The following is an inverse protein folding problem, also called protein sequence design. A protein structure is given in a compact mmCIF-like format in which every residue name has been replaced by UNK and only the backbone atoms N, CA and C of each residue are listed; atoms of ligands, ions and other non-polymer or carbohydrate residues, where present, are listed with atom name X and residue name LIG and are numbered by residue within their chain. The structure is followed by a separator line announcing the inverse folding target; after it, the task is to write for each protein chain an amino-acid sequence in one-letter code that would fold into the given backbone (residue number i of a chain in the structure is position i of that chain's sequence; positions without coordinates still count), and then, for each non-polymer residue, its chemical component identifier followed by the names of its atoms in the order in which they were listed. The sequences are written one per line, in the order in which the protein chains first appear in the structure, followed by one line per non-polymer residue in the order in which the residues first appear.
data_IF_489015510830
#
_entry.id   IF_489015510830
#
_cell.length_a   1.000
_cell.length_b   1.000
_cell.length_c   1.000
_cell.angle_alpha   90.00
_cell.angle_beta   90.00
_cell.angle_gamma   90.00
#
_symmetry.space_group_name_H-M   'P 1'
#
loop_
_entity.id
_entity.type
_entity.pdbx_description
1 polymer ?
#
# COMPACT_ATOMS: atom_id res chain seq x y z
N UNK A 1 -21.10 18.25 -70.30
CA UNK A 1 -20.87 19.33 -69.14
C UNK A 1 -22.37 18.89 -68.72
N UNK A 2 -22.09 18.27 -67.77
CA UNK A 2 -23.18 17.79 -66.23
C UNK A 2 -22.33 17.98 -64.94
N UNK A 3 -22.74 19.16 -64.34
CA UNK A 3 -22.46 20.15 -62.83
C UNK A 3 -22.87 19.03 -61.82
N UNK A 4 -21.79 18.49 -60.69
CA UNK A 4 -22.04 18.02 -59.99
C UNK A 4 -22.31 18.48 -58.83
N UNK A 5 -23.37 18.33 -58.41
CA UNK A 5 -23.49 19.12 -56.52
C UNK A 5 -22.94 18.44 -55.67
N UNK A 6 -22.65 19.29 -54.70
CA UNK A 6 -21.99 18.40 -53.55
C UNK A 6 -23.02 18.14 -52.36
N UNK A 7 -23.20 17.40 -51.84
CA UNK A 7 -23.98 16.74 -50.56
C UNK A 7 -23.26 16.71 -49.66
N UNK A 8 -24.14 17.62 -49.12
CA UNK A 8 -24.04 17.73 -47.69
C UNK A 8 -24.00 16.47 -46.72
N UNK A 9 -23.08 16.83 -45.65
CA UNK A 9 -22.39 15.74 -44.91
C UNK A 9 -23.67 15.94 -43.62
N UNK A 10 -24.05 14.63 -42.86
CA UNK A 10 -24.75 15.16 -41.48
C UNK A 10 -24.03 15.88 -40.18
N UNK A 11 -24.69 16.37 -39.47
CA UNK A 11 -23.93 17.31 -38.25
C UNK A 11 -23.65 15.98 -37.18
N UNK A 12 -22.53 15.61 -36.90
CA UNK A 12 -22.41 14.49 -35.62
C UNK A 12 -23.34 15.89 -34.36
N UNK A 13 -23.89 15.03 -33.94
CA UNK A 13 -24.71 15.66 -32.49
C UNK A 13 -23.53 15.23 -31.46
N UNK A 14 -22.96 16.13 -30.53
CA UNK A 14 -21.79 16.00 -29.65
C UNK A 14 -22.91 15.08 -28.50
N UNK A 15 -22.92 13.93 -28.36
CA UNK A 15 -23.48 13.69 -27.13
C UNK A 15 -22.37 14.02 -25.89
N UNK A 16 -23.42 14.57 -24.88
CA UNK A 16 -22.86 14.92 -23.72
C UNK A 16 -22.44 14.69 -22.55
N UNK A 17 -21.69 14.44 -22.39
CA UNK A 17 -21.14 13.79 -20.79
C UNK A 17 -21.56 13.73 -19.92
N UNK A 18 -22.62 12.80 -19.21
CA UNK A 18 -23.04 12.86 -18.22
C UNK A 18 -22.15 13.41 -16.96
N UNK A 19 -22.90 14.32 -16.72
CA UNK A 19 -22.63 15.22 -15.62
C UNK A 19 -22.16 14.75 -14.53
N UNK A 20 -20.88 14.77 -13.95
CA UNK A 20 -20.34 14.35 -12.79
C UNK A 20 -21.00 14.68 -11.85
N UNK A 21 -20.99 13.58 -11.13
CA UNK A 21 -22.38 13.97 -9.54
C UNK A 21 -20.92 14.41 -8.70
N UNK A 22 -21.50 15.97 -8.97
CA UNK A 22 -21.24 16.71 -7.68
C UNK A 22 -22.06 16.00 -6.73
N UNK A 23 -21.78 15.11 -5.80
CA UNK A 23 -22.23 14.55 -4.73
C UNK A 23 -21.87 15.77 -3.41
N UNK A 24 -22.40 16.66 -2.81
CA UNK A 24 -22.46 16.67 -1.99
C UNK A 24 -21.70 16.58 -0.61
N UNK A 25 -20.58 17.96 -0.84
CA UNK A 25 -19.91 18.19 0.46
C UNK A 25 -20.44 19.09 0.91
N UNK A 26 -21.58 18.64 1.49
CA UNK A 26 -21.99 19.48 2.88
C UNK A 26 -21.11 20.28 3.57
N UNK A 27 -20.39 21.36 3.74
CA UNK A 27 -19.39 21.72 4.22
C UNK A 27 -19.27 21.33 5.58
N UNK A 28 -18.32 20.66 6.29
CA UNK A 28 -17.69 20.80 6.98
C UNK A 28 -17.08 22.50 7.30
N UNK A 29 -17.93 22.62 9.05
CA UNK A 29 -17.15 24.27 8.88
C UNK A 29 -16.18 24.00 8.85
N UNK A 30 -15.30 25.33 8.86
CA UNK A 30 -13.60 25.23 9.38
C UNK A 30 -13.29 24.96 10.53
N UNK A 31 -14.40 25.54 11.83
CA UNK A 31 -13.42 25.58 12.95
C UNK A 31 -13.89 23.60 13.29
N UNK A 32 -14.07 22.81 12.64
CA UNK A 32 -14.05 21.41 12.70
C UNK A 32 -13.12 20.67 12.44
N UNK A 33 -12.43 21.33 11.39
CA UNK A 33 -11.10 20.40 10.93
C UNK A 33 -9.98 21.46 11.36
N UNK A 34 -9.78 22.60 12.28
CA UNK A 34 -8.78 22.93 12.44
C UNK A 34 -7.36 22.95 13.03
N UNK A 35 -8.16 21.67 14.08
CA UNK A 35 -7.08 21.02 14.62
C UNK A 35 -5.95 20.05 13.97
N UNK A 36 -6.62 19.92 12.47
CA UNK A 36 -5.40 19.21 11.16
C UNK A 36 -4.10 20.10 11.11
N UNK A 37 -4.54 21.92 11.79
CA UNK A 37 -3.10 22.52 11.81
C UNK A 37 -2.02 22.12 12.35
N UNK A 38 -2.50 21.09 13.80
CA UNK A 38 -1.36 20.17 14.33
C UNK A 38 -0.49 19.41 14.09
N UNK A 39 -1.10 18.89 12.85
CA UNK A 39 -0.37 18.17 12.03
C UNK A 39 1.02 18.20 11.51
N UNK A 40 1.36 19.99 10.30
CA UNK A 40 1.91 20.17 10.02
C UNK A 40 3.37 19.57 10.31
N UNK A 41 4.43 19.17 9.71
CA UNK A 41 5.48 18.79 9.79
C UNK A 41 5.46 17.09 10.39
N UNK A 42 4.52 16.79 10.27
CA UNK A 42 3.66 15.25 10.84
C UNK A 42 3.87 14.35 9.68
N UNK A 43 4.37 13.07 10.04
CA UNK A 43 4.11 12.06 8.70
C UNK A 43 2.61 11.00 9.13
N UNK A 44 1.92 10.72 8.41
CA UNK A 44 0.35 10.11 8.45
C UNK A 44 0.46 9.04 7.18
N UNK A 45 0.13 7.71 7.91
CA UNK A 45 0.09 6.45 7.36
C UNK A 45 -1.29 5.76 7.18
N UNK A 46 -1.90 5.56 6.25
CA UNK A 46 -3.50 5.20 5.99
C UNK A 46 -2.81 3.80 5.59
N UNK A 47 -3.30 2.86 6.43
CA UNK A 47 -2.93 1.29 6.16
C UNK A 47 -4.53 0.12 6.67
N UNK A 48 -4.23 -0.55 5.91
CA UNK A 48 -5.27 -2.07 6.10
C UNK A 48 -5.47 -2.38 4.63
N UNK A 49 -6.25 -3.67 4.53
CA UNK A 49 -6.63 -4.46 3.21
C UNK A 49 -7.01 -3.84 2.24
N UNK A 50 -6.89 -4.26 0.83
CA UNK A 50 -7.72 -4.08 0.15
C UNK A 50 -9.34 -3.79 0.13
N UNK A 51 -10.24 -3.40 -0.59
CA UNK A 51 -11.65 -2.72 -0.40
C UNK A 51 -11.93 -1.87 0.48
N UNK A 52 -11.10 -1.55 1.77
CA UNK A 52 -11.38 -1.47 3.06
C UNK A 52 -11.53 0.25 2.74
N UNK A 53 -11.40 0.74 1.68
CA UNK A 53 -11.98 2.16 1.78
C UNK A 53 -11.16 2.90 2.11
N UNK A 54 -9.96 2.72 2.26
CA UNK A 54 -8.44 3.90 2.38
C UNK A 54 -8.70 5.21 1.90
N UNK A 55 -8.74 4.63 0.05
CA UNK A 55 -8.88 5.75 -0.84
C UNK A 55 -9.26 6.34 -0.90
N UNK A 56 -10.67 6.41 -0.59
CA UNK A 56 -12.16 7.10 -0.31
C UNK A 56 -11.51 8.30 0.84
N UNK A 57 -11.05 7.73 1.98
CA UNK A 57 -11.10 8.14 2.81
C UNK A 57 -9.53 8.93 3.14
N UNK A 58 -8.94 8.79 2.47
CA UNK A 58 -7.55 9.12 2.16
C UNK A 58 -7.59 10.62 1.17
N UNK A 59 -8.48 10.93 -0.10
CA UNK A 59 -9.03 11.76 -0.77
C UNK A 59 -9.73 12.81 0.29
N UNK A 60 -10.71 12.30 0.99
CA UNK A 60 -11.34 13.62 1.96
C UNK A 60 -10.25 14.26 3.29
N UNK A 61 -9.74 13.37 3.52
CA UNK A 61 -8.69 13.48 4.37
C UNK A 61 -7.63 14.90 4.12
N UNK A 62 -7.22 14.52 2.35
CA UNK A 62 -6.17 15.61 1.53
C UNK A 62 -7.15 16.59 1.16
N UNK A 63 -8.67 16.48 1.32
CA UNK A 63 -9.50 17.72 1.10
C UNK A 63 -9.41 18.37 2.27
N UNK A 64 -9.95 18.00 2.99
CA UNK A 64 -10.24 18.61 4.63
C UNK A 64 -8.20 18.96 5.19
N UNK A 65 -7.25 18.86 4.89
CA UNK A 65 -6.02 19.60 5.09
C UNK A 65 -5.68 20.80 4.23
N UNK A 66 -6.28 20.40 2.84
CA UNK A 66 -5.91 21.42 1.94
C UNK A 66 -6.88 22.59 2.44
N UNK A 67 -8.48 22.03 2.64
CA UNK A 67 -9.04 23.27 3.50
C UNK A 67 -8.85 24.17 4.79
N UNK A 68 -8.28 23.22 5.80
CA UNK A 68 -7.11 23.77 6.78
C UNK A 68 -6.51 24.60 6.30
N UNK A 69 -6.06 24.36 4.83
CA UNK A 69 -4.56 25.44 5.16
C UNK A 69 -3.43 24.65 5.56
N UNK A 70 -3.16 23.10 5.36
CA UNK A 70 -2.06 22.80 6.18
C UNK A 70 -1.28 22.43 4.39
N UNK A 71 -0.22 22.23 4.52
CA UNK A 71 0.94 22.00 3.23
C UNK A 71 1.25 20.91 3.58
N UNK A 72 0.80 20.22 2.56
CA UNK A 72 0.54 18.74 2.80
C UNK A 72 1.11 18.12 1.48
N UNK A 73 1.91 16.87 1.87
CA UNK A 73 2.53 15.74 0.66
C UNK A 73 2.14 14.69 0.70
N UNK A 74 0.62 14.26 -0.64
CA UNK A 74 0.43 12.96 -0.30
C UNK A 74 1.22 11.96 -1.35
N UNK A 75 1.90 10.60 -0.53
CA UNK A 75 2.35 9.83 -1.81
C UNK A 75 1.31 8.55 -1.44
N UNK A 76 2.21 7.51 -2.20
CA UNK A 76 1.53 6.02 -1.97
C UNK A 76 2.47 4.90 -2.49
N UNK A 77 2.39 3.67 -1.36
CA UNK A 77 2.91 2.91 -1.69
C UNK A 77 2.95 1.52 -2.40
N UNK A 78 3.47 0.36 -3.07
CA UNK A 78 5.07 0.98 -3.56
C UNK A 78 4.22 2.20 -5.36
N UNK A 79 5.61 2.95 -5.29
CA UNK A 79 5.43 3.84 -6.30
C UNK A 79 5.95 5.46 -5.74
N UNK A 80 5.18 6.17 -6.77
CA UNK A 80 5.84 7.67 -6.07
C UNK A 80 7.06 8.46 -6.61
N UNK A 81 8.00 7.41 -7.31
CA UNK A 81 9.16 8.30 -8.02
C UNK A 81 9.18 7.81 -9.06
N UNK A 82 10.14 8.03 -10.03
CA UNK A 82 10.47 7.61 -11.50
C UNK A 82 10.63 5.56 -10.98
N UNK A 83 11.88 5.28 -10.66
CA UNK A 83 11.98 4.40 -9.61
C UNK A 83 11.17 3.32 -9.05
N UNK A 84 10.22 3.92 -8.23
CA UNK A 84 9.55 2.86 -7.66
C UNK A 84 8.09 2.63 -8.38
N UNK A 85 7.87 3.34 -9.61
CA UNK A 85 6.72 3.40 -10.44
C UNK A 85 7.34 1.87 -11.29
N UNK A 86 8.35 1.53 -11.49
CA UNK A 86 8.92 0.51 -12.39
C UNK A 86 9.13 -0.39 -11.52
N UNK A 87 9.07 -0.28 -10.17
CA UNK A 87 9.51 -1.39 -9.33
C UNK A 87 7.98 -1.94 -8.94
N UNK A 88 6.89 -1.60 -8.96
CA UNK A 88 5.26 -1.27 -8.61
C UNK A 88 5.07 -1.75 -9.38
N UNK A 89 4.92 -1.46 -10.99
CA UNK A 89 5.21 -2.50 -12.22
C UNK A 89 5.22 -3.91 -11.95
N UNK A 90 6.82 -4.74 -11.49
CA UNK A 90 7.25 -5.40 -11.59
C UNK A 90 6.67 -6.43 -10.04
N UNK A 91 6.04 -5.42 -9.00
CA UNK A 91 5.17 -6.19 -7.67
C UNK A 91 3.93 -6.23 -8.35
N UNK A 92 3.16 -5.84 -8.87
CA UNK A 92 1.78 -6.03 -8.90
C UNK A 92 1.44 -6.81 -10.56
N UNK A 93 2.07 -6.79 -11.34
CA UNK A 93 1.58 -7.15 -12.49
C UNK A 93 1.89 -8.73 -12.75
N UNK A 94 0.61 -9.49 -13.04
CA UNK A 94 1.18 -10.73 -13.05
C UNK A 94 2.08 -11.42 -14.13
N UNK A 95 2.96 -12.25 -13.83
CA UNK A 95 3.53 -13.05 -14.78
C UNK A 95 2.69 -13.78 -15.20
N UNK A 96 3.52 -13.78 -16.72
CA UNK A 96 2.74 -14.29 -17.91
C UNK A 96 3.46 -15.49 -18.51
N UNK A 97 2.82 -16.66 -18.98
CA UNK A 97 3.22 -17.73 -19.40
C UNK A 97 4.60 -17.90 -19.94
N UNK A 98 4.40 -16.75 -21.02
CA UNK A 98 6.42 -16.90 -21.14
C UNK A 98 7.39 -16.44 -20.84
N UNK A 99 7.05 -15.94 -19.61
CA UNK A 99 7.91 -15.31 -18.34
C UNK A 99 8.16 -16.43 -17.63
N UNK A 100 7.41 -17.26 -16.96
CA UNK A 100 7.15 -18.54 -16.33
C UNK A 100 7.93 -19.67 -17.01
N UNK A 101 8.01 -19.56 -17.99
CA UNK A 101 8.66 -20.74 -19.06
C UNK A 101 10.40 -20.38 -19.53
N UNK A 102 10.55 -18.97 -19.26
CA UNK A 102 11.97 -18.68 -19.55
C UNK A 102 12.60 -18.73 -18.38
N UNK A 103 12.86 -19.45 -16.91
CA UNK A 103 13.43 -19.90 -16.07
C UNK A 103 14.16 -21.18 -16.38
N UNK A 104 15.30 -21.20 -16.92
CA UNK A 104 15.63 -22.59 -17.27
C UNK A 104 15.70 -23.79 -16.10
N UNK A 105 15.18 -25.44 -15.78
CA UNK A 105 15.40 -25.66 -14.69
C UNK A 105 16.94 -26.02 -14.17
N UNK A 106 16.58 -25.50 -13.22
CA UNK A 106 18.21 -25.53 -12.59
C UNK A 106 18.09 -27.00 -11.90
N UNK A 107 18.73 -28.26 -12.70
CA UNK A 107 18.95 -29.15 -12.32
C UNK A 107 20.32 -29.40 -11.12
N UNK A 108 19.77 -30.03 -9.77
CA UNK A 108 20.81 -29.82 -8.67
C UNK A 108 22.04 -29.77 -9.06
N UNK A 109 22.84 -29.66 -8.74
CA UNK A 109 24.19 -29.81 -8.64
C UNK A 109 24.53 -30.65 -8.44
N UNK A 110 25.10 -31.92 -9.18
CA UNK A 110 25.62 -32.70 -8.07
C UNK A 110 26.96 -32.47 -7.08
N UNK A 111 27.08 -32.47 -5.91
CA UNK A 111 28.26 -31.70 -5.19
C UNK A 111 29.44 -32.77 -5.67
N UNK A 112 30.58 -31.80 -5.40
CA UNK A 112 31.87 -32.61 -6.42
C UNK A 112 31.91 -33.35 -4.94
N UNK A 113 31.85 -35.13 -4.98
CA UNK A 113 32.42 -35.59 -4.16
C UNK A 113 31.61 -36.98 -3.58
N UNK A 114 30.55 -37.18 -4.64
CA UNK A 114 29.62 -38.29 -4.31
C UNK A 114 30.41 -39.12 -4.00
N UNK A 115 31.05 -40.16 -3.89
CA UNK A 115 30.91 -41.60 -4.09
C UNK A 115 29.98 -42.34 -4.73
N UNK A 116 30.37 -42.90 -6.51
CA UNK A 116 29.30 -43.84 -7.17
C UNK A 116 29.29 -45.54 -5.89
N UNK A 117 28.15 -45.45 -5.39
CA UNK A 117 28.15 -46.59 -4.61
C UNK A 117 26.79 -46.48 -3.72
N UNK A 118 26.48 -45.77 -3.38
CA UNK A 118 25.34 -45.62 -2.19
C UNK A 118 23.96 -45.75 -2.61
N UNK A 119 23.23 -47.00 -2.51
CA UNK A 119 22.05 -47.36 -3.15
C UNK A 119 20.99 -46.60 -2.45
N UNK A 120 19.23 -47.15 -3.30
CA UNK A 120 18.70 -46.06 -3.06
C UNK A 120 17.55 -46.10 -1.65
N UNK A 121 18.24 -46.20 -0.89
CA UNK A 121 17.82 -46.67 0.40
C UNK A 121 17.47 -45.73 1.84
N UNK A 122 18.07 -44.50 1.21
CA UNK A 122 18.30 -43.42 2.42
C UNK A 122 18.24 -41.90 2.66
N UNK A 123 18.47 -41.73 1.32
CA UNK A 123 17.78 -40.39 0.99
C UNK A 123 16.39 -39.44 1.60
N UNK A 124 16.25 -38.75 2.21
CA UNK A 124 15.59 -38.10 3.08
C UNK A 124 15.12 -37.56 2.07
N UNK A 125 13.53 -37.77 1.63
CA UNK A 125 13.41 -37.00 0.42
C UNK A 125 13.40 -35.74 0.18
N UNK A 126 14.47 -34.83 0.16
CA UNK A 126 14.20 -33.01 -0.01
C UNK A 126 12.98 -33.20 -0.91
N UNK A 127 11.65 -32.44 -0.45
CA UNK A 127 10.83 -32.33 -1.27
C UNK A 127 11.29 -31.66 -3.10
N UNK A 128 10.97 -32.80 -3.82
CA UNK A 128 11.14 -31.57 -5.26
C UNK A 128 10.36 -31.07 -5.20
N UNK A 129 10.72 -29.60 -5.38
CA UNK A 129 10.56 -28.28 -5.87
C UNK A 129 9.78 -28.77 -7.46
N UNK A 130 8.39 -29.01 -7.15
CA UNK A 130 7.62 -29.09 -8.63
C UNK A 130 7.47 -27.91 -8.95
N UNK A 131 7.97 -27.74 -10.57
CA UNK A 131 8.17 -26.87 -10.74
C UNK A 131 7.01 -25.45 -10.93
N UNK A 132 5.61 -26.25 -10.66
CA UNK A 132 4.76 -25.74 -10.88
C UNK A 132 4.27 -24.81 -9.32
N UNK A 133 4.98 -25.29 -8.31
CA UNK A 133 4.74 -24.52 -7.25
C UNK A 133 5.94 -23.09 -7.22
N UNK A 134 6.62 -23.09 -7.49
CA UNK A 134 7.82 -22.04 -7.56
C UNK A 134 7.84 -20.46 -8.42
N UNK A 135 6.79 -20.77 -9.50
CA UNK A 135 7.34 -19.91 -10.53
C UNK A 135 6.35 -18.73 -10.03
N UNK A 136 6.74 -17.85 -9.09
CA UNK A 136 5.73 -16.59 -8.65
C UNK A 136 7.24 -16.22 -8.43
N UNK A 137 7.08 -14.44 -7.82
CA UNK A 137 8.36 -13.74 -6.99
C UNK A 137 8.21 -14.59 -5.33
N UNK A 138 9.40 -14.97 -5.01
CA UNK A 138 9.41 -14.99 -3.78
C UNK A 138 9.04 -14.16 -2.63
N UNK A 139 8.28 -14.43 -1.51
CA UNK A 139 8.19 -13.51 -0.48
C UNK A 139 9.47 -12.63 0.29
N UNK A 140 10.55 -13.01 0.03
CA UNK A 140 11.81 -12.77 0.28
C UNK A 140 12.16 -11.06 -1.01
N UNK A 141 11.95 -11.59 -1.90
CA UNK A 141 12.23 -10.56 -3.21
C UNK A 141 11.31 -9.94 -3.22
N UNK A 142 9.77 -10.19 -2.74
CA UNK A 142 8.57 -9.17 -2.74
C UNK A 142 9.28 -8.01 -1.64
N UNK A 143 9.51 -8.69 -0.32
CA UNK A 143 9.69 -7.57 0.60
C UNK A 143 11.02 -7.06 0.29
N UNK A 144 11.83 -7.29 -0.17
CA UNK A 144 13.12 -6.23 -0.80
C UNK A 144 12.58 -5.36 -2.06
N UNK A 145 11.82 -5.69 -2.55
CA UNK A 145 11.42 -4.64 -3.81
C UNK A 145 10.36 -3.80 -3.27
N UNK A 146 9.76 -3.83 -2.42
CA UNK A 146 8.69 -3.07 -1.75
C UNK A 146 9.64 -2.06 -0.45
N UNK A 147 10.96 -2.70 0.11
CA UNK A 147 11.93 -2.01 0.97
C UNK A 147 13.10 -1.08 -0.25
N UNK A 148 12.99 -1.47 -1.75
CA UNK A 148 13.89 -0.49 -2.77
C UNK A 148 12.71 0.58 -3.50
N UNK A 149 11.35 0.40 -3.27
CA UNK A 149 10.55 1.40 -3.71
C UNK A 149 10.29 2.45 -2.73
N UNK A 150 10.58 2.08 -1.29
CA UNK A 150 10.41 2.94 -0.44
C UNK A 150 11.78 3.96 -0.05
N UNK A 151 12.67 3.52 -0.42
CA UNK A 151 13.59 3.75 0.17
C UNK A 151 13.95 4.55 -1.01
N UNK A 152 13.48 4.89 -2.01
CA UNK A 152 13.47 5.71 -3.38
C UNK A 152 12.68 7.01 -2.71
N UNK A 153 11.08 6.69 -2.55
CA UNK A 153 10.08 7.25 -1.86
C UNK A 153 10.56 8.49 -1.02
N UNK A 154 11.20 7.59 0.33
CA UNK A 154 11.27 8.24 1.67
C UNK A 154 12.52 9.49 1.15
N UNK A 155 13.73 9.27 0.63
CA UNK A 155 14.67 9.85 0.30
C UNK A 155 14.25 11.08 -0.80
N UNK A 156 13.54 10.67 -1.67
CA UNK A 156 13.47 12.37 -2.25
C UNK A 156 12.11 12.66 -2.38
N UNK A 157 11.11 12.25 -2.14
CA UNK A 157 9.84 12.47 -1.31
C UNK A 157 9.40 13.32 -0.13
N UNK A 158 9.74 11.89 0.77
CA UNK A 158 8.80 12.13 2.02
C UNK A 158 9.57 12.86 3.17
N UNK A 159 11.36 12.63 3.30
CA UNK A 159 11.93 13.96 4.14
C UNK A 159 12.34 15.06 3.49
N UNK A 160 12.16 15.55 2.23
CA UNK A 160 12.14 16.93 1.96
C UNK A 160 10.94 17.49 2.46
N UNK A 161 9.55 16.58 2.08
CA UNK A 161 8.72 17.35 2.20
C UNK A 161 8.53 18.15 3.87
N UNK A 162 8.98 16.37 4.79
CA UNK A 162 8.77 17.15 6.35
C UNK A 162 10.28 17.82 6.66
N UNK A 163 11.13 17.78 5.61
CA UNK A 163 11.96 19.09 6.49
C UNK A 163 11.68 20.82 5.70
N UNK A 164 10.37 20.53 5.03
CA UNK A 164 9.87 21.71 4.84
C UNK A 164 8.66 22.09 5.58
N UNK A 165 8.30 21.08 6.46
CA UNK A 165 7.20 21.51 7.38
C UNK A 165 5.56 20.90 7.10
N UNK A 166 6.14 20.13 5.48
CA UNK A 166 4.84 19.56 5.46
C UNK A 166 4.31 18.06 5.81
N UNK A 167 3.00 18.25 6.32
CA UNK A 167 2.47 16.59 6.37
C UNK A 167 2.72 15.71 5.16
N UNK A 168 2.81 14.84 5.65
CA UNK A 168 2.78 13.96 4.94
C UNK A 168 2.21 13.05 4.70
N UNK A 169 1.02 12.51 3.80
CA UNK A 169 0.12 11.70 4.04
C UNK A 169 0.58 10.79 2.97
N UNK A 170 0.48 9.06 3.53
CA UNK A 170 0.83 7.87 2.96
C UNK A 170 -0.45 7.16 2.80
N UNK A 171 -0.25 6.57 2.06
CA UNK A 171 -1.26 5.41 1.27
C UNK A 171 -0.13 3.94 1.35
N UNK A 172 -0.07 3.20 2.34
CA UNK A 172 0.54 2.24 3.17
C UNK A 172 2.18 2.83 3.39
N UNK A 173 3.04 2.32 4.22
CA UNK A 173 4.48 2.13 4.71
C UNK A 173 4.56 1.13 4.84
N UNK A 174 5.74 0.92 5.82
CA UNK A 174 6.69 -0.24 6.75
C UNK A 174 5.30 -1.01 6.97
N UNK A 175 3.94 -1.09 7.76
CA UNK A 175 3.11 -1.95 8.64
C UNK A 175 2.70 -2.94 7.54
N UNK A 176 2.69 -2.34 5.82
CA UNK A 176 1.93 -3.31 4.67
C UNK A 176 2.93 -4.43 4.87
N UNK A 177 4.37 -4.15 4.73
CA UNK A 177 5.63 -5.53 4.47
C UNK A 177 5.25 -6.51 5.97
N UNK A 178 5.07 -5.66 7.03
CA UNK A 178 4.87 -6.58 8.17
C UNK A 178 3.86 -7.30 8.42
N UNK A 179 2.63 -6.86 7.10
CA UNK A 179 1.19 -7.72 7.74
C UNK A 179 1.48 -9.08 6.21
N UNK A 180 1.89 -8.19 5.18
CA UNK A 180 2.18 -9.20 3.95
C UNK A 180 3.14 -10.23 3.88
N UNK A 181 4.09 -9.67 4.20
CA UNK A 181 5.40 -10.06 3.84
C UNK A 181 5.68 -11.05 5.11
N UNK A 182 5.17 -10.84 6.42
CA UNK A 182 5.65 -10.95 7.66
C UNK A 182 4.50 -11.78 7.88
N UNK A 183 3.47 -11.35 8.30
CA UNK A 183 2.45 -12.27 9.13
C UNK A 183 1.70 -13.05 8.43
N UNK A 184 1.64 -12.85 7.08
CA UNK A 184 0.94 -13.35 6.26
C UNK A 184 1.92 -14.60 5.43
N UNK A 185 3.43 -13.81 4.86
CA UNK A 185 4.00 -14.32 4.11
C UNK A 185 4.99 -14.78 4.71
N UNK A 186 5.16 -14.97 5.94
CA UNK A 186 5.61 -15.93 7.20
C UNK A 186 7.29 -15.33 6.96
N UNK A 187 7.74 -14.09 6.59
CA UNK A 187 9.13 -13.94 7.11
C UNK A 187 9.05 -12.78 8.42
N UNK A 188 10.18 -13.67 8.99
CA UNK A 188 10.63 -12.55 10.67
C UNK A 188 10.01 -10.87 10.66
N UNK A 189 9.24 -10.89 11.61
CA UNK A 189 9.68 -9.23 11.53
C UNK A 189 10.58 -8.74 12.01
N UNK A 190 11.43 -9.34 12.63
CA UNK A 190 12.83 -8.53 13.20
C UNK A 190 13.83 -8.49 11.70
N UNK A 191 13.50 -9.39 10.75
CA UNK A 191 14.37 -9.22 9.14
C UNK A 191 13.82 -7.74 8.68
N UNK A 192 12.46 -8.10 8.76
CA UNK A 192 11.43 -6.76 8.27
C UNK A 192 12.26 -5.49 8.35
N UNK A 193 11.94 -5.55 9.60
CA UNK A 193 12.38 -4.22 10.61
C UNK A 193 13.68 -3.52 10.26
N UNK A 194 14.73 -4.72 10.48
CA UNK A 194 16.63 -4.43 10.11
C UNK A 194 16.28 -3.96 8.77
N UNK A 195 15.67 -4.12 7.62
CA UNK A 195 15.55 -3.86 6.45
C UNK A 195 14.84 -2.50 5.92
N UNK A 196 14.05 -2.35 6.59
CA UNK A 196 13.01 -1.21 6.68
C UNK A 196 13.59 -0.28 7.51
N UNK A 197 14.39 -0.59 8.74
CA UNK A 197 15.40 0.66 9.20
C UNK A 197 16.66 1.17 8.10
N UNK A 198 17.01 0.68 7.09
CA UNK A 198 18.06 0.93 6.43
C UNK A 198 17.08 1.87 4.96
N UNK A 199 16.02 1.04 4.98
CA UNK A 199 15.53 1.74 3.50
C UNK A 199 14.52 3.07 4.13
N UNK A 200 14.04 3.30 4.97
CA UNK A 200 13.30 4.48 6.07
C UNK A 200 14.68 5.32 6.49
N UNK A 201 15.58 5.01 6.75
CA UNK A 201 16.72 5.93 7.64
C UNK A 201 16.05 6.22 8.80
N UNK A 202 15.67 5.20 9.71
CA UNK A 202 15.20 5.08 10.80
C UNK A 202 13.46 5.89 10.68
N UNK A 203 13.34 6.76 9.37
CA UNK A 203 12.09 7.13 10.01
C UNK A 203 11.25 6.48 10.05
N UNK A 204 10.20 6.96 11.26
CA UNK A 204 8.91 6.35 11.58
C UNK A 204 7.39 7.01 11.88
N UNK A 205 6.17 7.23 10.96
CA UNK A 205 5.06 7.60 10.93
C UNK A 205 4.47 8.21 12.78
N UNK A 206 4.34 9.22 12.83
CA UNK A 206 3.96 9.72 13.73
C UNK A 206 2.46 9.41 14.24
N UNK A 207 1.78 9.13 13.14
CA UNK A 207 0.52 7.88 13.51
C UNK A 207 0.15 7.32 11.80
N UNK A 208 -0.13 6.11 12.20
CA UNK A 208 -0.64 5.06 11.37
C UNK A 208 -2.17 4.67 11.82
N UNK A 209 -2.90 4.53 11.18
CA UNK A 209 -4.37 4.85 10.97
C UNK A 209 -4.62 2.88 9.46
N UNK A 210 -5.35 2.60 10.55
CA UNK A 210 -5.10 0.73 9.95
C UNK A 210 -6.95 0.81 10.20
N UNK A 211 -7.43 0.69 8.47
CA UNK A 211 -8.90 0.30 8.28
C UNK A 211 -8.88 -0.86 8.37
N UNK A 212 -9.64 -1.17 9.54
CA UNK A 212 -9.85 -2.53 9.83
C UNK A 212 -11.25 -3.06 9.13
N UNK A 213 -11.03 -4.50 8.11
CA UNK A 213 -12.67 -4.83 7.52
C UNK A 213 -12.23 -6.29 6.87
N UNK A 214 -13.31 -7.10 7.44
CA UNK A 214 -13.10 -8.23 7.29
C UNK A 214 -12.93 -9.10 5.61
N UNK A 215 -12.20 -9.61 5.10
CA UNK A 215 -11.73 -10.23 3.80
C UNK A 215 -13.42 -10.65 3.25
N UNK A 216 -14.20 -10.89 4.03
CA UNK A 216 -15.64 -11.41 3.15
C UNK A 216 -16.21 -9.84 2.80
N UNK A 217 -16.20 -9.09 3.78
CA UNK A 217 -16.49 -7.70 3.22
C UNK A 217 -15.80 -7.08 1.97
N UNK A 218 -14.40 -7.08 2.61
CA UNK A 218 -12.99 -5.95 1.22
C UNK A 218 -13.76 -6.94 0.34
N UNK A 219 -13.57 -8.23 -0.20
CA UNK A 219 -13.86 -8.72 -1.41
C UNK A 219 -15.27 -8.55 -1.91
N UNK A 220 -16.10 -7.85 -1.44
CA UNK A 220 -17.59 -7.35 -2.02
C UNK A 220 -17.32 -6.04 -2.53
N UNK A 221 -16.14 -5.49 -2.09
CA UNK A 221 -16.10 -4.36 -2.74
C UNK A 221 -15.12 -4.26 -3.26
N UNK A 222 -14.38 -4.85 -3.95
CA UNK A 222 -13.98 -5.27 -4.91
C UNK A 222 -14.15 -6.05 -6.20
N UNK A 223 -13.36 -4.88 -7.10
CA UNK A 223 -14.15 -5.63 -8.76
C UNK A 223 -13.55 -7.06 -8.82
N UNK A 224 -13.63 -7.47 -10.40
CA UNK A 224 -13.04 -8.80 -10.91
C UNK A 224 -11.94 -8.40 -11.41
N UNK A 225 -11.39 -7.48 -10.99
CA UNK A 225 -9.77 -7.55 -11.89
C UNK A 225 -9.22 -7.29 -10.64
N UNK A 226 -8.41 -8.29 -9.70
CA UNK A 226 -7.49 -8.45 -9.12
C UNK A 226 -6.24 -7.88 -9.72
N UNK A 227 -5.01 -7.65 -8.41
CA UNK A 227 -4.13 -7.60 -9.00
C UNK A 227 -3.05 -8.89 -8.36
N UNK A 228 -1.66 -9.34 -8.34
CA UNK A 228 -1.26 -10.00 -7.86
C UNK A 228 -1.00 -10.18 -6.29
N UNK A 229 -1.20 -9.51 -5.39
CA UNK A 229 -1.35 -9.33 -4.08
C UNK A 229 -3.18 -9.55 -3.26
N UNK A 230 -3.62 -9.20 -4.43
CA UNK A 230 -5.35 -9.69 -4.06
C UNK A 230 -6.04 -11.02 -4.38
N UNK A 231 -4.64 -11.69 -5.38
CA UNK A 231 -5.15 -13.10 -5.71
C UNK A 231 -4.68 -14.39 -5.03
N UNK A 232 -4.06 -13.76 -3.77
CA UNK A 232 -3.35 -14.80 -2.90
C UNK A 232 -4.53 -15.52 -2.04
N UNK A 233 -5.64 -15.43 -1.96
CA UNK A 233 -7.05 -15.92 -1.15
C UNK A 233 -7.30 -15.58 -0.15
N UNK A 234 -8.61 -15.95 0.88
CA UNK A 234 -8.85 -15.74 1.99
C UNK A 234 -8.32 -15.78 3.04
N UNK A 235 -7.53 -17.01 3.10
CA UNK A 235 -6.62 -17.29 4.37
C UNK A 235 -5.34 -16.25 4.52
N UNK A 236 -4.98 -16.27 3.28
CA UNK A 236 -4.03 -15.11 3.42
C UNK A 236 -4.18 -13.37 3.53
N UNK A 237 -5.26 -13.29 3.51
CA UNK A 237 -5.82 -11.99 3.83
C UNK A 237 -6.53 -11.99 5.34
N UNK A 238 -6.61 -13.01 5.65
CA UNK A 238 -7.25 -12.82 7.37
C UNK A 238 -5.77 -12.69 7.97
N UNK A 239 -4.72 -13.64 7.44
CA UNK A 239 -3.68 -13.28 8.28
C UNK A 239 -3.04 -12.01 8.08
N UNK A 240 -3.35 -11.38 7.16
CA UNK A 240 -2.70 -9.72 6.45
C UNK A 240 -3.49 -8.98 7.75
N UNK A 241 -4.67 -9.08 8.28
CA UNK A 241 -5.74 -8.73 8.90
C UNK A 241 -5.08 -8.87 10.19
N UNK A 242 -4.99 -10.19 10.54
CA UNK A 242 -4.26 -10.62 11.73
C UNK A 242 -2.98 -9.85 12.34
N UNK A 243 -2.32 -9.31 11.37
CA UNK A 243 -0.88 -8.73 11.71
C UNK A 243 -1.18 -7.45 11.89
N UNK A 244 -2.17 -6.79 11.15
CA UNK A 244 -2.36 -5.27 11.06
C UNK A 244 -2.68 -5.08 13.04
N UNK A 245 -3.66 -5.97 13.18
CA UNK A 245 -4.15 -5.54 14.93
C UNK A 245 -3.43 -6.01 15.43
N UNK A 246 -2.44 -7.15 15.62
CA UNK A 246 -1.39 -7.20 16.25
C UNK A 246 -0.48 -5.78 16.63
N UNK A 247 0.03 -5.19 15.42
CA UNK A 247 0.64 -4.02 14.95
C UNK A 247 -0.02 -2.94 16.23
N UNK A 248 -1.08 -2.48 16.09
CA UNK A 248 -2.10 -2.09 16.80
C UNK A 248 -1.95 -1.80 18.21
N UNK A 249 -1.68 -3.40 18.60
CA UNK A 249 -1.98 -3.90 19.97
C UNK A 249 -1.06 -3.76 20.62
N UNK A 250 0.69 -3.54 19.68
CA UNK A 250 1.80 -3.66 20.72
C UNK A 250 2.21 -2.28 20.45
N UNK A 251 1.42 -1.00 19.59
CA UNK A 251 1.85 0.10 19.84
C UNK A 251 1.04 1.16 19.52
N UNK A 252 0.13 1.01 20.87
CA UNK A 252 -1.60 1.55 20.77
C UNK A 252 -0.64 3.20 20.60
N UNK A 253 0.05 3.89 20.91
CA UNK A 253 0.47 5.00 20.85
C UNK A 253 0.74 5.62 19.31
N UNK A 254 0.75 4.72 18.51
CA UNK A 254 1.87 5.36 16.78
C UNK A 254 0.42 4.38 16.54
N UNK A 255 -0.40 3.75 16.89
CA UNK A 255 -1.77 2.93 15.60
C UNK A 255 -2.58 3.60 16.44
N UNK A 256 -3.86 3.82 15.49
CA UNK A 256 -5.07 3.61 15.75
C UNK A 256 -6.06 2.84 14.28
N UNK A 257 -7.34 2.06 14.99
CA UNK A 257 -8.07 1.47 14.29
C UNK A 257 -9.11 2.06 14.39
N UNK A 258 -9.97 1.82 12.71
CA UNK A 258 -10.64 2.83 12.17
C UNK A 258 -11.94 1.43 11.87
N UNK A 259 -13.05 1.39 12.19
CA UNK A 259 -13.76 0.15 11.73
C UNK A 259 -14.18 0.58 10.20
N UNK A 260 -13.71 -0.13 9.37
CA UNK A 260 -14.48 0.48 7.79
C UNK A 260 -15.44 -0.59 7.27
N UNK A 261 -16.33 -1.53 8.14
CA UNK A 261 -17.16 -1.73 7.93
C UNK A 261 -18.58 -1.43 7.67
N UNK A 262 -18.55 0.29 8.41
CA UNK A 262 -19.31 1.07 8.41
C UNK A 262 -19.59 1.60 7.36
N UNK A 263 -20.68 2.63 7.02
CA UNK A 263 -20.28 3.93 5.77
C UNK A 263 -19.40 4.33 5.88
N UNK A 264 -19.37 5.14 4.21
CA UNK A 264 -18.20 5.95 3.89
C UNK A 264 -17.83 7.16 5.23
N UNK A 265 -19.42 7.67 5.51
CA UNK A 265 -19.58 8.73 6.08
C UNK A 265 -19.13 8.48 8.41
N UNK A 266 -19.47 7.40 8.47
CA UNK A 266 -19.02 7.01 9.72
C UNK A 266 -18.18 6.33 9.67
N UNK A 267 -17.34 6.37 8.66
CA UNK A 267 -16.01 5.85 8.44
C UNK A 267 -15.08 7.00 8.72
N UNK A 268 -16.06 8.23 7.79
CA UNK A 268 -15.01 9.83 7.86
C UNK A 268 -15.12 10.17 9.46
N UNK A 269 -16.41 10.01 10.23
CA UNK A 269 -16.69 10.72 11.38
C UNK A 269 -15.37 10.11 12.59
N UNK A 270 -15.43 8.61 12.07
CA UNK A 270 -14.55 8.04 13.24
C UNK A 270 -13.03 8.40 12.83
N UNK A 271 -12.69 8.60 11.74
CA UNK A 271 -11.16 9.07 11.75
C UNK A 271 -11.28 10.56 11.56
N UNK A 272 -11.81 11.33 12.09
CA UNK A 272 -11.90 12.74 12.22
C UNK A 272 -11.95 12.74 13.68
N UNK A 273 -12.94 11.86 14.31
CA UNK A 273 -12.74 11.66 16.16
C UNK A 273 -11.42 11.08 16.44
N UNK A 274 -10.10 10.53 15.86
CA UNK A 274 -9.29 9.85 16.67
C UNK A 274 -7.92 10.31 16.10
N UNK A 275 -8.35 11.57 14.73
CA UNK A 275 -7.45 12.68 14.44
C UNK A 275 -7.28 13.16 15.59
N UNK A 276 -8.91 14.11 15.95
CA UNK A 276 -8.56 15.05 17.34
C UNK A 276 -8.30 14.67 18.14
N UNK A 277 -8.47 13.38 18.89
CA UNK A 277 -8.39 12.93 19.87
C UNK A 277 -6.71 12.97 19.76
N UNK A 278 -6.04 12.53 18.54
CA UNK A 278 -4.25 11.77 18.66
C UNK A 278 -3.83 13.71 18.51
N UNK A 279 -4.34 14.57 18.13
CA UNK A 279 -4.12 16.11 18.33
C UNK A 279 -3.66 16.46 19.13
N UNK A 280 -4.68 16.40 20.37
CA UNK A 280 -4.66 16.57 21.47
C UNK A 280 -3.16 16.41 22.14
N UNK A 281 -2.83 15.22 22.32
CA UNK A 281 -1.55 14.30 22.89
C UNK A 281 -0.42 14.43 21.78
N UNK A 282 -0.30 15.17 20.65
CA UNK A 282 1.01 15.42 20.10
C UNK A 282 2.25 16.33 20.69
N UNK A 283 3.18 15.56 20.70
CA UNK A 283 4.17 16.47 21.41
C UNK A 283 4.68 17.48 20.71
N UNK A 284 5.20 18.57 21.03
CA UNK A 284 6.10 19.76 20.29
C UNK A 284 6.68 19.05 19.33
N UNK A 285 6.73 19.41 18.03
CA UNK A 285 7.87 18.55 16.65
C UNK A 285 9.02 19.24 17.57
N UNK A 286 10.29 18.10 17.75
CA UNK A 286 11.33 18.68 18.23
C UNK A 286 12.25 18.70 16.80
N UNK A 287 12.64 19.84 16.19
CA UNK A 287 13.01 20.51 14.84
C UNK A 287 14.64 19.82 15.19
N UNK A 288 15.33 19.57 16.46
CA UNK A 288 16.44 19.11 16.64
C UNK A 288 16.77 17.65 16.76
N UNK A 289 17.38 17.00 15.41
CA UNK A 289 17.93 15.90 15.37
C UNK A 289 17.10 14.23 14.41
N UNK A 290 16.39 15.01 13.12
CA UNK A 290 16.03 14.80 11.96
C UNK A 290 17.10 14.58 10.94
N UNK A 291 18.85 14.57 11.04
CA UNK A 291 19.99 14.77 9.76
C UNK A 291 20.02 13.34 9.45
#
# INVERSE_FOLDING_TARGET
MSAVTPQRSPSTTRSAAPAAQTAQTEGLKAEDVSFLRSYAGRFIVFEGPDGSGKSTQFRRLAEALRSAHVPTTEVREPGGTPVGERIRDVLLRPFNESELRAVPAVSPRAEPGAEPGAGPDNAAATPAITAHDSVGMSVRCEMLLYMASRAELVEHVVLPALKRGELVLADRFVASTLAYQGAAGGLPASDISAVARVATRNLQPDLVVIFDLDHHAAAKRMGLLLDRMEAKGAAFHSKVREGYLALAKSDPGRYAVVDAARGPDEVWAQLLGTLRDRAATLSPISRAGKR
#
